data_IF_716653590745
#
_entry.id   IF_716653590745
#
_cell.length_a   1.000
_cell.length_b   1.000
_cell.length_c   1.000
_cell.angle_alpha   90.00
_cell.angle_beta   90.00
_cell.angle_gamma   90.00
#
_symmetry.space_group_name_H-M   'P 1'
#
loop_
_entity.id
_entity.type
_entity.pdbx_description
1 polymer ?
#
# COMPACT_ATOMS: atom_id res chain seq x y z
N UNK A 1 2.78 -6.94 0.43
CA UNK A 1 3.30 -7.22 -0.92
C UNK A 1 3.28 -5.63 -1.16
N UNK A 2 4.18 -5.19 -2.61
CA UNK A 2 4.44 -3.64 -2.56
C UNK A 2 4.66 -3.74 -4.15
N UNK A 3 4.14 -2.73 -4.48
CA UNK A 3 4.74 -2.41 -5.84
C UNK A 3 4.75 -0.60 -6.05
N UNK A 4 6.51 -0.41 -6.66
CA UNK A 4 6.50 0.99 -6.95
C UNK A 4 6.06 1.39 -8.14
N UNK A 5 5.63 3.11 -7.95
CA UNK A 5 5.25 3.23 -8.89
C UNK A 5 5.26 4.68 -8.65
N UNK A 6 5.57 5.71 -9.25
CA UNK A 6 5.93 7.08 -9.31
C UNK A 6 6.46 7.95 -8.24
N UNK A 7 7.49 7.19 -7.82
CA UNK A 7 8.47 7.47 -6.74
C UNK A 7 8.12 6.74 -5.15
N UNK A 8 6.72 6.25 -5.65
CA UNK A 8 6.06 5.70 -4.05
C UNK A 8 5.83 4.47 -3.93
N UNK A 9 5.71 3.72 -2.82
CA UNK A 9 5.21 2.08 -3.26
C UNK A 9 3.94 2.30 -2.41
N UNK A 10 3.62 1.40 -3.38
CA UNK A 10 1.68 1.03 -3.09
C UNK A 10 1.69 -0.25 -2.49
N UNK A 11 1.08 -0.25 -1.05
CA UNK A 11 0.93 -1.52 -0.64
C UNK A 11 -0.37 -2.61 -1.39
N UNK A 12 -0.29 -3.45 -1.65
CA UNK A 12 -0.89 -4.75 -2.49
C UNK A 12 -1.10 -5.27 -1.43
N UNK A 13 -0.99 -6.11 -0.28
CA UNK A 13 -1.40 -7.13 0.42
C UNK A 13 -0.48 -6.61 1.91
N UNK A 14 -1.34 -6.98 2.97
CA UNK A 14 -0.62 -6.61 4.31
C UNK A 14 -1.04 -5.77 5.02
N UNK A 15 -1.85 -4.84 4.66
CA UNK A 15 -2.44 -3.91 5.18
C UNK A 15 -2.60 -3.53 6.59
N UNK A 16 -3.08 -4.38 7.43
CA UNK A 16 -3.41 -4.69 8.63
C UNK A 16 -1.96 -4.67 9.31
N UNK A 17 -0.89 -5.71 8.72
CA UNK A 17 0.57 -5.67 9.00
C UNK A 17 1.07 -4.10 9.06
N UNK A 18 0.85 -3.83 7.97
CA UNK A 18 1.65 -2.32 8.10
C UNK A 18 1.00 -1.37 8.90
N UNK A 19 -0.34 -1.27 9.03
CA UNK A 19 -0.75 -0.20 9.97
C UNK A 19 -0.83 -0.91 11.33
N UNK A 20 -0.95 -1.93 12.29
CA UNK A 20 -0.33 -2.58 13.00
C UNK A 20 1.12 -2.18 13.89
N UNK A 21 1.93 -2.12 12.69
CA UNK A 21 3.26 -1.81 13.00
C UNK A 21 3.35 0.25 13.01
N UNK A 22 2.35 0.27 12.17
CA UNK A 22 2.55 2.26 12.06
C UNK A 22 2.08 2.72 13.63
N UNK A 23 0.72 1.41 14.31
CA UNK A 23 -0.23 1.82 15.37
C UNK A 23 1.25 1.82 16.62
N UNK A 24 2.06 0.96 16.54
CA UNK A 24 3.71 0.48 17.38
C UNK A 24 4.87 1.59 17.32
N UNK A 25 4.25 2.28 16.17
CA UNK A 25 5.36 3.48 16.35
C UNK A 25 6.65 2.96 15.25
N UNK A 26 6.51 2.35 14.79
CA UNK A 26 7.47 1.28 13.80
C UNK A 26 7.36 2.24 12.69
N UNK A 27 8.59 3.02 11.63
CA UNK A 27 8.68 3.51 10.89
C UNK A 27 8.99 2.85 9.35
N UNK A 28 9.23 1.48 9.41
CA UNK A 28 9.34 0.77 8.24
C UNK A 28 8.64 -0.61 8.51
N UNK A 29 8.57 -1.51 7.13
CA UNK A 29 8.01 -2.70 7.28
C UNK A 29 8.44 -3.44 6.30
N UNK A 30 8.87 -4.89 6.13
CA UNK A 30 9.19 -5.97 5.63
C UNK A 30 8.05 -6.03 4.05
N UNK A 31 8.55 -6.12 3.07
CA UNK A 31 7.92 -6.18 1.87
C UNK A 31 8.50 -7.07 1.01
N UNK A 32 7.57 -7.70 0.15
CA UNK A 32 7.80 -8.32 -1.18
C UNK A 32 7.84 -7.14 -2.13
N UNK A 33 8.47 -6.93 -2.67
CA UNK A 33 8.60 -6.24 -3.79
C UNK A 33 8.53 -6.57 -5.20
N UNK A 34 7.27 -6.22 -5.71
CA UNK A 34 6.85 -6.82 -7.46
C UNK A 34 7.69 -5.83 -8.49
N UNK A 35 8.37 -5.85 -9.05
CA UNK A 35 8.63 -5.31 -10.21
C UNK A 35 8.19 -5.71 -11.53
N UNK A 36 7.39 -4.97 -12.40
CA UNK A 36 7.17 -5.23 -13.18
C UNK A 36 8.43 -5.32 -14.99
N UNK A 37 7.96 -5.99 -15.46
CA UNK A 37 9.27 -5.98 -16.42
C UNK A 37 9.08 -5.02 -17.35
N UNK A 38 7.78 -4.55 -18.04
CA UNK A 38 7.55 -3.49 -18.66
C UNK A 38 7.11 -2.52 -18.34
N UNK A 39 7.15 -1.23 -18.79
CA UNK A 39 5.48 -0.13 -18.41
C UNK A 39 4.74 -0.62 -17.88
N UNK A 40 3.84 -0.20 -17.09
CA UNK A 40 2.85 -0.56 -16.69
C UNK A 40 2.03 0.36 -15.29
N UNK A 41 1.02 0.41 -15.84
CA UNK A 41 -0.07 1.21 -14.45
C UNK A 41 -0.72 0.52 -13.69
N UNK A 42 -0.42 0.33 -12.76
CA UNK A 42 -1.00 -0.76 -11.19
C UNK A 42 -2.16 -0.46 -11.19
N UNK A 43 -3.35 -1.22 -11.07
CA UNK A 43 -4.88 -1.28 -11.30
C UNK A 43 -5.08 -0.40 -9.39
N UNK A 44 -4.15 -0.85 -8.64
CA UNK A 44 -4.45 0.04 -7.47
C UNK A 44 -4.12 1.80 -7.22
N UNK A 45 -3.51 1.78 -8.39
CA UNK A 45 -3.20 3.48 -8.36
C UNK A 45 -4.36 3.74 -8.76
N UNK A 46 -5.22 3.44 -9.86
CA UNK A 46 -6.13 4.02 -10.59
C UNK A 46 -7.54 4.17 -9.33
N UNK A 47 -7.15 2.78 -8.13
CA UNK A 47 -8.66 2.72 -6.91
C UNK A 47 -8.12 3.45 -6.40
N UNK A 48 -7.31 3.77 -5.67
CA UNK A 48 -6.31 4.45 -4.30
C UNK A 48 -6.04 6.26 -5.01
N UNK A 49 -6.20 6.53 -6.21
CA UNK A 49 -7.08 8.27 -6.92
C UNK A 49 -7.88 7.99 -6.48
N UNK A 50 -8.80 7.40 -7.46
CA UNK A 50 -10.51 7.26 -7.27
C UNK A 50 -11.28 7.85 -5.23
N UNK A 51 -10.65 6.36 -4.91
CA UNK A 51 -10.51 6.85 -3.92
C UNK A 51 -10.32 7.62 -2.35
N UNK A 52 -9.63 8.35 -2.88
CA UNK A 52 -8.97 9.86 -2.22
C UNK A 52 -7.54 9.09 -1.15
N UNK A 53 -7.45 8.00 -1.02
CA UNK A 53 -6.71 7.26 0.23
C UNK A 53 -5.09 7.37 -0.21
N UNK A 54 -4.33 8.33 0.82
CA UNK A 54 -3.38 8.91 0.34
C UNK A 54 -1.72 8.64 1.89
N UNK A 55 -2.84 7.38 3.07
CA UNK A 55 -1.61 6.75 3.51
C UNK A 55 -2.71 6.11 4.34
N UNK A 56 -1.54 5.03 5.53
CA UNK A 56 -2.57 3.63 5.56
C UNK A 56 -3.44 4.28 6.53
N UNK A 57 -3.12 5.22 7.34
CA UNK A 57 -4.68 6.01 8.54
C UNK A 57 -6.14 5.85 7.65
N UNK A 58 -6.01 6.21 5.86
CA UNK A 58 -7.02 6.32 5.82
C UNK A 58 -7.65 4.88 5.01
N UNK A 59 -7.55 4.10 5.15
CA UNK A 59 -7.69 2.68 5.68
C UNK A 59 -8.43 2.15 6.33
N UNK A 60 -9.84 1.98 6.47
CA UNK A 60 -10.54 1.39 7.24
C UNK A 60 -11.03 0.08 7.59
N UNK A 61 -10.77 -0.94 8.75
CA UNK A 61 -10.88 -2.05 9.07
C UNK A 61 -12.32 -2.35 9.43
N UNK A 62 -13.00 -2.70 8.23
CA UNK A 62 -14.32 -3.33 8.64
C UNK A 62 -14.50 -4.54 9.51
N UNK A 63 -14.85 -4.92 10.45
CA UNK A 63 -15.54 -6.23 10.64
C UNK A 63 -17.56 -6.59 10.71
N UNK A 64 -17.46 -7.60 9.88
CA UNK A 64 -18.79 -7.79 9.97
C UNK A 64 -19.59 -7.67 11.54
#
# INVERSE_FOLDING_TARGET
MVIPYGGKYYVLDGHHRAFALKKLGFTEVEAILLRPKNGFVPGVVRTVEKGGLKKLEDVKIVRD
#
